data_IF_346285189939
#
_entry.id   IF_346285189939
#
_cell.length_a   1.000
_cell.length_b   1.000
_cell.length_c   1.000
_cell.angle_alpha   90.00
_cell.angle_beta   90.00
_cell.angle_gamma   90.00
#
_symmetry.space_group_name_H-M   'P 1'
#
loop_
_entity.id
_entity.type
_entity.pdbx_description
1 polymer ?
#
# COMPACT_ATOMS: atom_id res chain seq x y z
N UNK A 1 15.77 16.75 -32.15
CA UNK A 1 14.41 16.29 -31.76
C UNK A 1 14.07 14.93 -31.85
N UNK A 2 14.86 13.87 -30.92
CA UNK A 2 14.74 12.42 -30.49
C UNK A 2 13.41 11.93 -30.13
N UNK A 3 11.95 10.92 -30.29
CA UNK A 3 11.25 10.92 -30.48
C UNK A 3 11.31 10.16 -28.54
N UNK A 4 10.07 10.46 -27.84
CA UNK A 4 10.14 9.96 -26.47
C UNK A 4 9.67 8.59 -26.40
N UNK A 5 10.39 7.55 -26.68
CA UNK A 5 10.38 6.23 -26.04
C UNK A 5 9.04 6.01 -25.15
N UNK A 6 7.96 5.78 -25.54
CA UNK A 6 6.96 5.37 -24.81
C UNK A 6 6.92 4.01 -24.61
N UNK A 7 7.77 3.52 -22.98
CA UNK A 7 7.57 1.90 -22.92
C UNK A 7 6.59 1.75 -22.49
N UNK A 8 5.81 0.37 -23.25
CA UNK A 8 4.81 0.01 -23.24
C UNK A 8 5.21 -0.78 -21.43
N UNK A 9 4.42 -0.58 -20.72
CA UNK A 9 4.42 -2.01 -19.34
C UNK A 9 4.15 -3.37 -19.94
N UNK A 10 5.32 -4.10 -20.09
CA UNK A 10 5.22 -5.71 -20.11
C UNK A 10 4.09 -6.42 -19.25
N UNK A 11 3.13 -6.63 -19.36
CA UNK A 11 2.14 -7.66 -18.23
C UNK A 11 3.00 -8.99 -18.56
N UNK A 12 3.17 -9.06 -17.77
CA UNK A 12 3.45 -10.95 -17.10
C UNK A 12 2.87 -11.38 -16.16
N UNK A 13 2.02 -12.06 -16.61
CA UNK A 13 0.76 -12.56 -15.69
C UNK A 13 0.88 -12.24 -13.96
N UNK A 14 0.28 -11.49 -13.42
CA UNK A 14 0.57 -11.56 -11.65
C UNK A 14 0.86 -10.17 -11.63
N UNK A 15 0.47 -9.04 -10.91
CA UNK A 15 0.24 -7.95 -10.39
C UNK A 15 0.89 -6.87 -10.69
N UNK A 16 1.02 -6.04 -11.78
CA UNK A 16 2.63 -4.65 -11.92
C UNK A 16 2.43 -3.96 -10.68
N UNK A 17 3.61 -3.82 -9.94
CA UNK A 17 4.33 -2.55 -9.32
C UNK A 17 4.76 -1.57 -10.58
N UNK A 18 4.02 -0.53 -10.05
CA UNK A 18 4.40 0.54 -10.35
C UNK A 18 5.24 1.31 -9.89
N UNK A 19 6.23 2.25 -10.18
CA UNK A 19 7.55 3.48 -9.79
C UNK A 19 7.24 4.30 -10.35
N UNK A 20 6.99 5.61 -9.20
CA UNK A 20 6.95 6.56 -9.31
C UNK A 20 7.97 7.68 -8.28
N UNK A 21 8.41 8.54 -9.78
CA UNK A 21 9.96 9.59 -8.91
C UNK A 21 8.92 10.76 -8.33
N UNK A 22 8.19 11.43 -8.72
CA UNK A 22 7.45 12.55 -8.33
C UNK A 22 5.86 12.24 -7.76
N UNK A 23 5.57 13.09 -7.10
CA UNK A 23 3.97 13.30 -6.23
C UNK A 23 3.30 13.48 -7.44
N UNK A 24 3.31 14.69 -8.49
CA UNK A 24 2.76 15.05 -9.33
C UNK A 24 2.65 13.63 -10.57
N UNK A 25 3.37 12.93 -10.81
CA UNK A 25 2.84 11.37 -11.36
C UNK A 25 2.65 10.42 -11.00
N UNK A 26 2.69 10.30 -9.64
CA UNK A 26 1.53 9.29 -8.63
C UNK A 26 0.53 9.98 -8.93
N UNK A 27 -0.25 11.14 -8.46
CA UNK A 27 -1.55 11.85 -8.37
C UNK A 27 -2.16 11.98 -9.74
N UNK A 28 -1.51 12.32 -10.98
CA UNK A 28 -2.02 12.32 -12.16
C UNK A 28 -2.29 11.14 -12.74
N UNK A 29 -1.48 9.94 -11.92
CA UNK A 29 -2.07 8.63 -13.16
C UNK A 29 -2.58 7.97 -12.35
N UNK A 30 -2.85 8.07 -10.94
CA UNK A 30 -3.34 6.80 -9.95
C UNK A 30 -4.83 7.82 -9.31
N UNK A 31 -4.75 9.42 -9.11
CA UNK A 31 -5.11 9.88 -8.27
C UNK A 31 -5.50 9.95 -7.03
N UNK A 32 -4.07 9.46 -6.32
CA UNK A 32 -3.19 9.20 -4.78
C UNK A 32 -1.99 9.51 -4.71
N UNK A 33 -2.08 10.24 -3.52
CA UNK A 33 -1.05 11.00 -3.18
C UNK A 33 -0.48 10.43 -1.97
N UNK A 34 0.56 10.63 -1.18
CA UNK A 34 1.10 10.38 0.40
C UNK A 34 1.84 11.97 0.68
N UNK A 35 1.57 12.89 0.74
CA UNK A 35 2.63 14.21 0.72
C UNK A 35 3.78 14.16 1.50
N UNK A 36 4.24 13.21 2.53
CA UNK A 36 5.18 13.16 3.61
C UNK A 36 6.33 11.95 3.04
N UNK A 37 6.06 11.63 1.71
CA UNK A 37 6.83 10.34 1.57
C UNK A 37 7.53 10.37 0.04
N UNK A 38 8.69 9.91 -0.30
CA UNK A 38 9.32 9.69 -1.21
C UNK A 38 9.98 11.43 -1.49
N UNK A 39 9.80 11.91 -3.03
CA UNK A 39 10.43 12.69 -2.98
C UNK A 39 9.96 13.93 -2.38
N UNK A 40 10.82 15.39 -2.66
CA UNK A 40 10.37 16.73 -2.02
C UNK A 40 9.35 17.56 -2.68
N UNK A 41 9.04 17.04 -4.12
CA UNK A 41 7.91 17.78 -4.57
C UNK A 41 6.39 17.29 -3.47
N UNK A 42 5.74 18.29 -3.92
CA UNK A 42 4.27 18.14 -3.02
C UNK A 42 3.22 18.32 -3.74
N UNK A 43 1.77 17.22 -3.36
CA UNK A 43 0.88 17.53 -4.23
C UNK A 43 0.22 17.23 -3.13
N UNK A 44 -1.36 17.64 -3.05
CA UNK A 44 -1.99 17.54 -2.14
C UNK A 44 -3.62 17.21 -3.01
N UNK A 45 -4.50 16.33 -2.74
CA UNK A 45 -5.31 15.38 -3.34
C UNK A 45 -6.46 16.50 -2.44
N UNK A 46 -7.86 16.49 -2.79
CA UNK A 46 -8.78 16.97 -1.81
C UNK A 46 -9.32 16.32 -0.72
N UNK A 47 -9.46 14.70 -1.15
CA UNK A 47 -10.14 13.66 -0.15
C UNK A 47 -8.89 13.57 0.56
N UNK A 48 -8.95 13.66 1.94
CA UNK A 48 -7.96 13.47 3.02
C UNK A 48 -8.21 12.20 3.93
N UNK A 49 -7.77 11.78 4.53
CA UNK A 49 -7.51 10.17 5.05
C UNK A 49 -7.08 11.31 6.71
N UNK A 50 -8.49 10.43 7.46
CA UNK A 50 -8.00 10.77 8.71
C UNK A 50 -6.64 10.28 9.44
N UNK A 51 -5.76 11.26 10.40
CA UNK A 51 -4.70 10.82 11.09
C UNK A 51 -4.95 9.47 11.92
N UNK A 52 -4.58 8.04 11.66
CA UNK A 52 -5.00 7.47 12.66
C UNK A 52 -3.80 7.10 13.80
N UNK A 53 -3.07 8.20 14.10
CA UNK A 53 -2.07 7.98 15.17
C UNK A 53 -1.10 6.94 14.89
N UNK A 54 0.59 7.25 15.51
CA UNK A 54 1.77 6.91 15.50
C UNK A 54 2.81 7.17 14.26
N UNK A 55 3.89 6.89 14.96
CA UNK A 55 4.85 7.06 13.90
C UNK A 55 4.96 5.69 12.52
N UNK A 56 4.84 6.13 11.66
CA UNK A 56 5.34 5.72 10.27
C UNK A 56 3.43 4.92 9.76
N UNK A 57 2.47 5.85 10.15
CA UNK A 57 1.30 5.80 8.89
C UNK A 57 1.62 6.97 7.71
N UNK A 58 0.76 6.22 6.34
CA UNK A 58 0.94 7.19 5.28
C UNK A 58 0.03 8.03 5.58
N UNK A 59 0.15 9.73 5.47
CA UNK A 59 -0.55 10.72 5.04
C UNK A 59 -1.46 10.30 3.61
N UNK A 60 -2.19 9.28 3.60
CA UNK A 60 -2.81 9.39 1.99
C UNK A 60 -3.88 10.61 1.78
N UNK A 61 -3.64 10.74 0.65
CA UNK A 61 -4.67 11.87 0.16
C UNK A 61 -5.20 11.09 -1.43
N UNK A 62 -6.84 11.23 -1.99
CA UNK A 62 -7.24 11.04 -3.42
C UNK A 62 -7.48 12.01 -3.98
N UNK A 63 -8.05 11.62 -4.92
CA UNK A 63 -8.74 12.75 -6.08
C UNK A 63 -10.33 12.16 -5.71
N UNK A 64 -11.00 12.60 -6.25
CA UNK A 64 -12.64 12.56 -6.01
C UNK A 64 -12.88 11.24 -7.07
N UNK A 65 -12.18 11.25 -7.83
CA UNK A 65 -12.58 10.39 -8.99
C UNK A 65 -11.92 9.13 -8.50
N UNK A 66 -10.99 8.61 -7.86
CA UNK A 66 -10.56 7.42 -7.03
C UNK A 66 -10.99 7.32 -6.17
N UNK A 67 -11.85 8.33 -5.13
CA UNK A 67 -12.30 8.03 -3.63
C UNK A 67 -14.01 7.68 -4.61
N UNK A 68 -14.30 7.95 -5.35
CA UNK A 68 -15.89 7.64 -6.27
C UNK A 68 -16.09 5.66 -6.60
N UNK A 69 -14.65 5.93 -7.06
CA UNK A 69 -14.14 4.47 -7.68
C UNK A 69 -14.71 3.37 -6.17
N UNK A 70 -14.34 3.28 -5.08
CA UNK A 70 -14.19 2.47 -4.12
C UNK A 70 -15.61 2.69 -3.58
N UNK A 71 -16.28 3.89 -3.60
CA UNK A 71 -17.33 4.05 -2.74
C UNK A 71 -18.36 3.91 -3.29
N UNK A 72 -18.80 3.64 -4.55
CA UNK A 72 -19.51 2.59 -5.48
C UNK A 72 -19.28 0.94 -5.43
N UNK A 73 -18.12 0.29 -4.77
CA UNK A 73 -17.83 -0.91 -3.86
C UNK A 73 -17.97 -0.70 -2.52
N UNK A 74 -18.98 -0.08 -1.56
CA UNK A 74 -19.23 0.02 -0.48
C UNK A 74 -18.09 0.32 0.25
N UNK A 75 -17.00 1.10 -0.01
CA UNK A 75 -15.91 1.57 1.12
C UNK A 75 -16.51 2.70 1.48
N UNK A 76 -16.24 3.17 3.03
CA UNK A 76 -16.45 4.65 3.35
C UNK A 76 -14.69 5.46 2.90
N UNK A 77 -14.77 6.60 3.44
CA UNK A 77 -12.97 7.35 3.05
C UNK A 77 -12.19 6.37 4.47
N UNK A 78 -12.78 6.05 5.37
CA UNK A 78 -12.27 5.43 6.63
C UNK A 78 -11.53 4.16 6.18
N UNK A 79 -12.47 2.91 5.61
CA UNK A 79 -12.29 1.85 5.51
C UNK A 79 -11.28 1.69 4.00
N UNK A 80 -11.32 2.91 3.17
CA UNK A 80 -10.24 2.60 1.97
C UNK A 80 -8.61 3.45 2.68
N UNK A 81 -9.03 4.39 3.70
CA UNK A 81 -7.42 4.73 3.99
C UNK A 81 -6.94 3.39 4.82
N UNK A 82 -7.53 3.20 5.96
CA UNK A 82 -6.78 1.76 6.39
C UNK A 82 -6.30 0.63 5.52
N UNK A 83 -7.29 0.66 4.07
CA UNK A 83 -6.87 -0.71 3.53
C UNK A 83 -5.64 -0.37 2.48
N UNK A 84 -5.92 0.84 2.42
CA UNK A 84 -4.45 1.55 1.24
C UNK A 84 -3.46 1.17 2.57
N UNK A 85 -3.83 1.30 3.58
CA UNK A 85 -2.42 1.46 4.65
C UNK A 85 -2.14 -0.09 5.22
N UNK A 86 -2.82 -0.76 4.60
CA UNK A 86 -2.73 -2.30 5.13
C UNK A 86 -1.42 -2.70 4.42
N UNK A 87 -0.99 -2.23 3.19
CA UNK A 87 0.27 -2.66 2.63
C UNK A 87 0.13 -4.75 2.24
N UNK A 88 -1.12 -4.54 1.69
CA UNK A 88 -0.66 -6.00 0.91
C UNK A 88 -0.77 -6.16 0.01
N UNK A 89 -0.60 -7.32 -0.37
CA UNK A 89 0.24 -7.46 -1.94
C UNK A 89 -0.51 -8.49 -2.66
N UNK A 90 -1.55 -9.38 -1.58
CA UNK A 90 -2.16 -10.74 -2.44
C UNK A 90 -3.74 -10.34 -1.82
N UNK A 91 -4.59 -10.90 -2.96
CA UNK A 91 -6.05 -10.84 -2.40
C UNK A 91 -6.03 -12.37 -1.19
N UNK A 92 -6.34 -12.22 -0.35
CA UNK A 92 -6.44 -13.11 0.75
C UNK A 92 -7.40 -14.26 0.34
N UNK A 93 -8.64 -14.08 -0.52
CA UNK A 93 -9.46 -15.19 -1.20
C UNK A 93 -9.23 -15.68 -2.27
N UNK A 94 -8.65 -15.01 -3.00
CA UNK A 94 -8.19 -16.14 -4.17
C UNK A 94 -6.52 -16.30 -4.75
N UNK A 95 -5.66 -15.86 -3.52
CA UNK A 95 -4.28 -15.66 -3.91
C UNK A 95 -3.89 -15.20 -5.10
N UNK A 96 -4.25 -14.07 -5.89
CA UNK A 96 -3.79 -13.06 -6.86
C UNK A 96 -3.11 -11.90 -6.07
N UNK A 97 -2.21 -11.63 -7.11
CA UNK A 97 -1.36 -10.54 -6.81
C UNK A 97 -1.88 -9.16 -6.93
N UNK A 98 -2.26 -8.30 -6.36
CA UNK A 98 -2.61 -7.21 -6.08
C UNK A 98 -1.99 -6.12 -7.33
N UNK A 99 -2.62 -5.61 -7.94
CA UNK A 99 -1.57 -4.03 -8.09
C UNK A 99 -1.47 -3.28 -7.41
N UNK A 100 -0.19 -2.67 -7.51
CA UNK A 100 0.35 -2.22 -6.23
C UNK A 100 1.60 -0.96 -6.65
N UNK A 101 1.72 -0.03 -6.05
CA UNK A 101 2.28 1.10 -6.31
C UNK A 101 3.61 1.36 -5.49
N UNK A 102 4.82 2.20 -5.72
CA UNK A 102 5.83 2.35 -4.83
C UNK A 102 5.95 3.95 -5.41
N UNK A 103 5.99 4.79 -4.05
CA UNK A 103 6.54 6.20 -4.44
C UNK A 103 8.18 6.72 -3.93
N UNK A 104 8.84 7.12 -4.79
CA UNK A 104 10.50 7.20 -4.00
C UNK A 104 11.13 8.03 -5.09
N UNK A 105 12.07 8.46 -3.82
CA UNK A 105 12.99 9.84 -4.31
C UNK A 105 13.98 9.02 -5.02
N UNK A 106 13.96 8.77 -6.22
CA UNK A 106 14.52 7.82 -6.77
C UNK A 106 16.39 7.98 -7.10
N UNK A 107 16.51 10.02 -7.32
CA UNK A 107 17.76 10.23 -6.77
C UNK A 107 18.63 9.84 -6.10
N UNK A 108 17.74 9.72 -4.62
CA UNK A 108 18.26 9.36 -3.50
C UNK A 108 18.69 7.85 -3.44
N UNK A 109 17.49 6.76 -3.59
CA UNK A 109 17.60 5.39 -3.75
C UNK A 109 18.86 5.20 -4.84
N UNK A 110 19.45 6.22 -5.75
CA UNK A 110 20.35 5.97 -7.06
C UNK A 110 22.71 5.87 -5.84
N UNK A 111 21.72 6.90 -4.93
CA UNK A 111 23.16 7.34 -4.37
C UNK A 111 23.00 6.39 -3.08
N UNK A 112 21.81 5.63 -2.99
CA UNK A 112 22.26 4.65 -1.52
C UNK A 112 21.75 5.56 -0.79
N UNK A 113 20.96 6.55 -0.54
CA UNK A 113 20.76 7.63 0.44
C UNK A 113 19.15 6.99 0.79
N UNK A 114 19.53 5.89 1.54
CA UNK A 114 18.12 5.15 1.70
C UNK A 114 17.92 5.23 3.28
N UNK A 115 17.15 6.61 3.77
CA UNK A 115 16.55 6.48 4.93
C UNK A 115 15.13 6.29 5.25
N UNK A 116 14.68 6.63 6.04
CA UNK A 116 13.25 6.88 6.71
C UNK A 116 12.09 7.70 5.57
N UNK A 117 11.17 7.55 4.74
CA UNK A 117 10.73 8.57 3.65
C UNK A 117 10.89 8.24 2.70
N UNK A 118 12.30 7.47 2.26
CA UNK A 118 12.94 7.82 0.92
C UNK A 118 12.29 6.94 -0.45
N UNK A 119 11.56 6.12 0.29
CA UNK A 119 10.26 4.72 -0.87
C UNK A 119 9.19 4.66 0.73
N UNK A 120 8.58 4.91 0.11
CA UNK A 120 7.50 3.45 0.65
C UNK A 120 7.48 2.21 -0.21
N UNK A 121 6.70 1.81 0.89
CA UNK A 121 6.32 -0.19 1.04
C UNK A 121 5.63 0.10 -0.77
N UNK A 122 4.97 -1.41 -1.10
CA UNK A 122 3.92 -1.67 -2.11
C UNK A 122 2.98 -1.42 -1.83
N UNK A 123 2.35 -0.25 -2.09
CA UNK A 123 1.01 0.00 -1.59
C UNK A 123 0.01 -0.14 -2.63
N UNK A 124 -1.00 -0.79 -2.10
CA UNK A 124 -2.55 -1.70 -3.45
C UNK A 124 -2.61 -0.58 -3.77
N UNK A 125 -3.21 -0.62 -4.85
CA UNK A 125 -4.22 0.83 -5.34
C UNK A 125 -5.57 0.23 -6.21
N UNK A 126 -5.81 -1.15 -5.89
CA UNK A 126 -6.67 -1.63 -6.35
C UNK A 126 -7.17 -2.79 -5.12
N UNK A 127 -7.90 -3.25 -4.31
CA UNK A 127 -8.40 -3.77 -3.22
C UNK A 127 -9.90 -4.28 -3.38
N UNK A 128 -9.65 -5.89 -2.58
CA UNK A 128 -10.84 -6.82 -2.83
C UNK A 128 -11.71 -5.93 -2.07
N UNK A 129 -12.87 -6.72 -2.30
CA UNK A 129 -14.37 -5.97 -1.69
C UNK A 129 -14.24 -6.16 -0.14
N UNK A 130 -14.19 -7.18 0.44
CA UNK A 130 -13.84 -7.59 1.57
C UNK A 130 -13.33 -6.74 2.70
N UNK A 131 -12.37 -5.92 2.23
CA UNK A 131 -11.94 -5.07 2.95
C UNK A 131 -12.60 -3.60 2.61
N UNK A 132 -14.02 -3.47 2.74
CA UNK A 132 -14.66 -2.19 2.39
C UNK A 132 -15.41 -2.11 3.99
N UNK A 133 -15.44 -2.38 5.25
CA UNK A 133 -15.86 -2.56 6.26
C UNK A 133 -13.94 -1.97 6.88
N UNK A 134 -13.46 -1.81 6.56
CA UNK A 134 -11.97 -2.18 7.09
C UNK A 134 -12.08 -3.25 8.07
N UNK A 135 -12.66 -4.71 7.93
CA UNK A 135 -12.51 -5.88 8.46
C UNK A 135 -12.06 -7.07 8.34
N UNK A 136 -10.86 -7.39 6.99
CA UNK A 136 -10.19 -8.26 6.19
C UNK A 136 -9.98 -9.77 7.32
N UNK A 137 -10.16 -9.71 7.84
CA UNK A 137 -9.58 -10.61 9.29
C UNK A 137 -11.20 -11.27 9.36
N UNK A 138 -12.34 -10.48 9.55
CA UNK A 138 -13.53 -11.15 9.63
C UNK A 138 -14.02 -11.54 8.47
N UNK A 139 -14.48 -10.44 7.21
CA UNK A 139 -14.78 -9.82 6.37
C UNK A 139 -14.51 -11.42 5.54
N UNK A 140 -13.28 -11.50 5.01
CA UNK A 140 -12.42 -12.24 3.75
C UNK A 140 -12.51 -13.21 4.05
N UNK A 141 -12.79 -14.45 2.92
CA UNK A 141 -12.21 -15.54 3.35
C UNK A 141 -10.48 -15.88 3.07
N UNK A 142 -9.90 -15.99 4.48
CA UNK A 142 -9.02 -16.45 4.42
C UNK A 142 -7.59 -17.29 3.97
N UNK A 143 -7.82 -17.53 2.72
CA UNK A 143 -7.39 -18.73 1.87
C UNK A 143 -5.53 -18.41 1.80
N UNK A 144 -5.25 -17.81 1.59
CA UNK A 144 -4.06 -16.94 1.23
C UNK A 144 -3.26 -16.12 2.29
N UNK A 145 -1.89 -15.91 2.31
CA UNK A 145 -1.31 -15.02 3.30
C UNK A 145 -1.32 -13.80 2.11
N UNK A 146 -1.61 -12.71 3.01
CA UNK A 146 -1.80 -11.37 2.14
C UNK A 146 -0.88 -10.50 1.55
N UNK A 147 0.65 -11.20 2.24
CA UNK A 147 1.76 -10.09 2.11
C UNK A 147 2.70 -11.58 1.13
N UNK A 148 2.12 -12.35 0.86
CA UNK A 148 3.12 -13.77 0.09
C UNK A 148 2.14 -14.35 -0.75
N UNK A 149 1.09 -14.34 -0.86
CA UNK A 149 0.50 -15.27 -1.41
C UNK A 149 0.50 -16.27 -1.42
N UNK A 150 0.80 -17.09 -0.31
CA UNK A 150 0.72 -18.54 -0.17
C UNK A 150 -0.60 -19.45 0.41
N UNK A 151 -0.82 -20.45 0.44
CA UNK A 151 -1.64 -20.66 0.96
C UNK A 151 -1.99 -20.96 2.35
N UNK A 152 -2.63 -20.60 3.16
CA UNK A 152 -2.84 -20.63 4.71
C UNK A 152 -3.65 -22.47 5.12
N UNK A 153 -2.83 -22.82 5.57
CA UNK A 153 -3.47 -23.46 6.86
C UNK A 153 -4.83 -23.61 7.29
N UNK A 154 -5.61 -24.23 7.94
CA UNK A 154 -6.36 -23.81 9.28
C UNK A 154 -6.17 -23.45 10.26
N UNK A 155 -5.17 -24.09 10.81
CA UNK A 155 -4.52 -23.33 11.98
C UNK A 155 -3.71 -21.95 11.96
N UNK A 156 -3.34 -21.99 10.71
CA UNK A 156 -2.97 -20.30 10.26
C UNK A 156 -4.19 -19.50 10.46
N UNK A 157 -5.22 -19.49 9.92
CA UNK A 157 -6.22 -19.08 9.24
C UNK A 157 -6.97 -18.96 11.06
N UNK A 158 -6.97 -19.80 11.84
CA UNK A 158 -7.14 -19.94 13.14
C UNK A 158 -6.15 -18.75 14.04
N UNK A 159 -5.39 -18.51 14.10
CA UNK A 159 -4.05 -17.83 14.86
C UNK A 159 -4.59 -16.36 14.24
N UNK A 160 -4.54 -16.01 12.88
CA UNK A 160 -4.84 -15.25 11.86
C UNK A 160 -5.94 -14.28 12.69
N UNK A 161 -7.01 -15.45 12.91
CA UNK A 161 -8.56 -14.44 13.49
C UNK A 161 -8.10 -14.20 15.05
N UNK A 162 -7.19 -14.91 15.95
CA UNK A 162 -7.43 -14.98 17.04
C UNK A 162 -6.47 -13.41 17.14
N UNK A 163 -5.70 -12.45 16.18
CA UNK A 163 -4.86 -12.05 16.39
C UNK A 163 -3.27 -12.74 17.67
N UNK A 164 -3.12 -13.70 16.81
CA UNK A 164 -1.77 -14.23 17.95
C UNK A 164 -0.54 -14.51 16.81
N UNK A 165 -0.99 -14.30 15.79
CA UNK A 165 0.42 -14.09 14.66
C UNK A 165 0.72 -12.79 14.47
N UNK A 166 -0.65 -11.58 14.82
CA UNK A 166 -0.11 -10.28 14.52
C UNK A 166 0.36 -10.20 15.86
N UNK A 167 1.89 -9.59 15.47
CA UNK A 167 3.17 -9.35 16.42
C UNK A 167 2.14 -8.61 17.54
N UNK A 168 3.38 -8.48 18.77
CA UNK A 168 2.79 -7.90 20.02
C UNK A 168 2.55 -6.24 19.76
N UNK A 169 2.77 -5.54 18.73
CA UNK A 169 2.69 -4.26 18.76
C UNK A 169 1.74 -3.93 18.30
N UNK A 170 0.43 -4.21 17.92
CA UNK A 170 -0.87 -3.68 17.30
C UNK A 170 -1.85 -3.60 18.73
N UNK A 171 -1.57 -3.52 20.00
CA UNK A 171 -2.18 -3.50 21.18
C UNK A 171 -2.39 -1.86 21.64
N UNK A 172 -1.36 -1.03 20.96
CA UNK A 172 -1.09 0.53 21.55
C UNK A 172 -1.75 1.49 20.69
N UNK A 173 -2.74 1.21 19.32
CA UNK A 173 -2.63 2.17 18.70
C UNK A 173 -4.55 2.89 18.94
N UNK A 174 -4.90 3.72 18.93
CA UNK A 174 -6.41 4.83 18.77
C UNK A 174 -6.85 4.60 17.69
N UNK A 175 -7.32 3.42 17.08
CA UNK A 175 -7.97 2.33 16.44
C UNK A 175 -9.68 3.14 16.87
N UNK A 176 -10.26 3.11 16.03
CA UNK A 176 -12.01 3.61 16.14
C UNK A 176 -12.20 2.04 16.51
N UNK A 177 -13.56 2.21 17.96
CA UNK A 177 -13.87 1.22 18.74
C UNK A 177 -14.73 0.64 17.06
N UNK A 178 -14.48 -0.70 17.20
CA UNK A 178 -15.19 -1.76 16.37
C UNK A 178 -14.48 -1.78 14.52
N UNK A 179 -13.08 -1.48 14.81
CA UNK A 179 -12.53 -1.53 13.28
C UNK A 179 -10.86 -2.40 14.14
N UNK A 180 -10.94 -3.43 13.15
CA UNK A 180 -9.62 -3.85 13.36
C UNK A 180 -8.73 -3.24 11.98
N UNK A 181 -7.12 -2.79 11.70
CA UNK A 181 -6.68 -3.74 10.87
C UNK A 181 -5.44 -2.79 11.93
N UNK A 182 -3.89 -3.81 11.80
CA UNK A 182 -3.25 -3.39 10.76
C UNK A 182 -2.49 -5.07 10.97
N UNK A 183 -2.60 -5.64 10.28
CA UNK A 183 -1.71 -6.66 10.14
C UNK A 183 -0.44 -7.11 9.94
N UNK A 184 0.18 -6.11 9.31
CA UNK A 184 1.42 -6.29 9.26
C UNK A 184 2.08 -4.80 9.25
N UNK A 185 1.15 -3.70 9.94
CA UNK A 185 1.96 -2.73 10.44
C UNK A 185 3.85 -2.65 11.32
N UNK A 186 4.73 -2.68 11.21
CA UNK A 186 5.68 -2.61 11.62
C UNK A 186 6.05 -0.80 11.26
N UNK A 187 5.00 -0.34 10.65
CA UNK A 187 4.91 0.66 9.58
C UNK A 187 5.68 0.66 8.80
N UNK A 188 5.05 1.11 7.31
CA UNK A 188 6.08 1.40 6.13
C UNK A 188 6.60 2.33 6.45
N UNK A 189 6.78 2.82 7.68
CA UNK A 189 7.85 3.97 8.21
C UNK A 189 8.49 3.01 9.10
N UNK A 190 9.13 1.77 9.75
CA UNK A 190 10.44 1.31 9.69
C UNK A 190 11.13 2.59 9.71
N UNK A 191 12.51 2.30 10.34
CA UNK A 191 13.62 3.31 9.83
C UNK A 191 14.22 3.26 8.86
N UNK A 192 13.76 2.66 8.02
CA UNK A 192 14.61 2.31 6.66
C UNK A 192 13.07 1.45 5.77
N UNK A 193 13.33 2.10 4.12
CA UNK A 193 12.98 1.30 2.95
C UNK A 193 13.26 -0.03 3.15
N UNK A 194 11.96 -0.99 2.86
CA UNK A 194 12.05 -1.68 2.57
C UNK A 194 13.43 -2.61 1.58
N UNK A 195 14.18 -3.16 1.62
CA UNK A 195 15.50 -3.76 0.46
C UNK A 195 14.60 -4.37 -0.49
N UNK A 196 13.57 -5.10 -0.48
CA UNK A 196 12.83 -5.79 -1.85
C UNK A 196 12.35 -3.92 -2.36
N UNK A 197 11.86 -3.16 -2.17
CA UNK A 197 11.41 -1.76 -2.69
C UNK A 197 12.34 -1.16 -3.09
N UNK A 198 13.68 -1.37 -2.84
CA UNK A 198 14.58 -0.66 -3.43
C UNK A 198 15.16 -0.95 -4.62
N UNK A 199 15.43 -2.46 -4.52
CA UNK A 199 15.57 -3.30 -5.46
C UNK A 199 14.81 -3.15 -6.87
N UNK A 200 13.61 -3.19 -6.58
CA UNK A 200 12.27 -3.06 -7.42
C UNK A 200 12.57 -1.57 -8.14
N UNK A 201 12.58 -0.63 -7.46
CA UNK A 201 13.46 0.87 -8.08
C UNK A 201 14.19 0.71 -8.73
N UNK A 202 15.43 0.42 -8.03
CA UNK A 202 16.53 0.10 -8.85
C UNK A 202 16.38 -0.50 -10.66
N UNK A 203 15.99 -1.81 -10.35
CA UNK A 203 16.01 -2.65 -11.69
C UNK A 203 15.10 -1.38 -12.56
N UNK A 204 14.16 -0.96 -12.10
CA UNK A 204 12.73 -0.41 -13.41
C UNK A 204 13.76 1.09 -13.89
N UNK A 205 15.03 1.54 -12.97
CA UNK A 205 15.05 3.15 -13.50
C UNK A 205 16.51 2.62 -14.09
N UNK A 206 17.06 1.43 -14.27
CA UNK A 206 18.57 1.01 -14.98
C UNK A 206 18.12 0.35 -16.39
N UNK A 207 16.48 0.29 -16.39
CA UNK A 207 16.16 -0.42 -18.17
C UNK A 207 16.24 0.86 -18.87
#
# INVERSE_FOLDING_TARGET
MLPILVTTPTVVHGGTVLVFGSHASLANRLGVDIPDWGPKDKSRLPEKCPYFGGDGMYGFTFSHAFAKKFRKKGFTNLSLCMAMASEIKFDPQTGKRLPTFILADIPAVKRGEIESGTSTDQIPYDLPNCFRNAQPLRDCKLNFDMETGRRLTTRQVHKLKRGEIIGNRVRNRLLPSGHGYVLYNDGGAGSEASNDTVKIVLKKFNQ
#
